data_IF_153370439697
#
_entry.id   IF_153370439697
#
_cell.length_a   1.000
_cell.length_b   1.000
_cell.length_c   1.000
_cell.angle_alpha   90.00
_cell.angle_beta   90.00
_cell.angle_gamma   90.00
#
_symmetry.space_group_name_H-M   'P 1'
#
loop_
_entity.id
_entity.type
_entity.pdbx_description
1 polymer ?
#
# COMPACT_ATOMS: atom_id res chain seq x y z
N UNK A 1 -7.25 -16.46 23.08
CA UNK A 1 -6.04 -15.16 22.81
C UNK A 1 -4.84 -15.02 23.37
N UNK A 2 -3.91 -15.64 22.99
CA UNK A 2 -2.44 -14.50 23.42
C UNK A 2 -2.62 -13.73 22.56
N UNK A 3 -2.21 -12.82 23.05
CA UNK A 3 -2.02 -11.21 22.35
C UNK A 3 -0.67 -11.03 22.38
N UNK A 4 0.27 -11.18 21.07
CA UNK A 4 1.75 -10.91 21.25
C UNK A 4 2.21 -9.60 21.73
N UNK A 5 3.22 -9.75 22.61
CA UNK A 5 3.22 -8.51 23.25
C UNK A 5 4.12 -7.79 22.61
N UNK A 6 4.87 -8.23 21.66
CA UNK A 6 5.71 -6.98 20.70
C UNK A 6 4.79 -6.15 19.91
N UNK A 7 3.28 -6.82 19.41
CA UNK A 7 2.28 -6.33 19.03
C UNK A 7 1.92 -5.19 19.40
N UNK A 8 1.60 -5.52 20.67
CA UNK A 8 1.16 -4.15 21.84
C UNK A 8 1.83 -3.31 22.49
N UNK A 9 3.38 -3.36 22.05
CA UNK A 9 4.18 -2.48 22.65
C UNK A 9 4.15 -1.63 21.47
N UNK A 10 4.59 -1.94 19.88
CA UNK A 10 4.44 -0.86 18.92
C UNK A 10 3.39 -0.47 18.85
N UNK A 11 1.63 -1.13 19.40
CA UNK A 11 0.57 0.42 19.08
C UNK A 11 0.82 1.09 20.45
N UNK A 12 1.37 0.73 21.00
CA UNK A 12 1.43 1.30 22.89
C UNK A 12 2.39 2.76 22.64
N UNK A 13 3.20 2.68 21.87
CA UNK A 13 4.33 3.73 21.79
C UNK A 13 4.08 4.65 21.07
N UNK A 14 2.91 4.61 19.99
CA UNK A 14 2.74 5.89 18.53
C UNK A 14 1.73 6.60 19.14
N UNK A 15 0.70 6.20 20.09
CA UNK A 15 -0.51 7.13 20.63
C UNK A 15 0.12 8.17 21.16
N UNK A 16 1.10 8.62 20.81
CA UNK A 16 1.72 9.50 21.92
C UNK A 16 1.71 10.98 20.70
N UNK A 17 0.08 11.87 20.77
CA UNK A 17 0.20 13.66 21.34
C UNK A 17 -0.51 13.94 19.91
N UNK A 18 -1.18 13.25 19.09
CA UNK A 18 -2.09 14.17 18.42
C UNK A 18 -3.70 13.40 18.25
N UNK A 19 -4.70 14.23 18.48
CA UNK A 19 -5.86 13.43 18.57
C UNK A 19 -6.25 13.26 17.08
N UNK A 20 -6.56 12.17 17.10
CA UNK A 20 -7.01 11.23 15.74
C UNK A 20 -8.59 11.65 15.97
N UNK A 21 -9.36 12.13 15.28
CA UNK A 21 -10.48 12.19 15.33
C UNK A 21 -11.34 10.97 14.03
N UNK A 22 -10.35 10.05 13.80
CA UNK A 22 -11.12 8.86 13.00
C UNK A 22 -9.37 7.83 12.96
N UNK A 23 -9.51 6.42 13.22
CA UNK A 23 -9.12 5.98 13.41
C UNK A 23 -9.79 4.65 12.04
N UNK A 24 -8.85 4.23 11.13
CA UNK A 24 -9.19 3.16 10.03
C UNK A 24 -8.24 1.89 9.63
N UNK A 25 -8.99 0.99 10.21
CA UNK A 25 -8.14 -0.40 10.27
C UNK A 25 -8.43 -0.84 8.67
N UNK A 26 -7.73 -1.46 7.52
CA UNK A 26 -8.07 -2.15 6.24
C UNK A 26 -6.99 -3.17 6.41
N UNK A 27 -7.36 -4.35 5.43
CA UNK A 27 -7.24 -5.27 5.35
C UNK A 27 -7.44 -5.13 4.08
N UNK A 28 -5.61 -6.11 2.89
CA UNK A 28 -5.82 -6.73 1.59
C UNK A 28 -5.71 -8.29 1.86
N UNK A 29 -6.44 -8.96 0.73
CA UNK A 29 -7.04 -9.65 0.68
C UNK A 29 -6.54 -10.52 -0.65
N UNK A 30 -5.75 -11.64 -0.86
CA UNK A 30 -4.84 -12.15 -1.57
C UNK A 30 -5.76 -13.82 -2.08
N UNK A 31 -6.57 -14.06 -2.57
CA UNK A 31 -7.11 -15.90 -2.61
C UNK A 31 -7.86 -15.66 -1.50
N UNK A 32 -8.71 -14.82 -0.80
CA UNK A 32 -9.50 -14.87 -0.10
C UNK A 32 -9.32 -14.84 1.46
N UNK A 33 -7.78 -14.71 1.18
CA UNK A 33 -6.96 -14.58 2.94
C UNK A 33 -6.63 -13.09 3.18
N UNK A 34 -6.34 -12.81 4.02
CA UNK A 34 -5.93 -11.65 4.41
C UNK A 34 -4.11 -11.81 4.34
N UNK A 35 -3.52 -10.90 3.73
CA UNK A 35 -2.59 -11.42 3.29
C UNK A 35 -1.74 -9.56 3.58
N UNK A 36 -2.01 -8.91 3.94
CA UNK A 36 -1.73 -7.51 4.39
C UNK A 36 -2.53 -6.60 5.66
N UNK A 37 -2.08 -5.54 6.05
CA UNK A 37 -3.16 -4.36 6.58
C UNK A 37 -2.32 -3.45 6.68
N UNK A 38 -3.42 -2.45 6.18
CA UNK A 38 -3.05 -0.83 6.57
C UNK A 38 -3.82 -0.23 7.92
N UNK A 39 -3.52 0.91 8.53
CA UNK A 39 -3.45 1.42 9.92
C UNK A 39 -3.48 2.69 10.13
N UNK A 40 -4.79 3.60 9.78
CA UNK A 40 -4.35 4.93 9.99
C UNK A 40 -4.27 5.38 11.53
N UNK A 41 -3.65 5.54 11.96
CA UNK A 41 -2.82 6.17 13.50
C UNK A 41 -2.47 7.60 13.25
N UNK A 42 -2.16 8.22 14.44
CA UNK A 42 -2.13 9.70 14.72
C UNK A 42 -0.35 10.05 14.70
N UNK A 43 0.46 9.42 14.24
CA UNK A 43 1.39 9.54 13.71
C UNK A 43 1.75 8.83 12.62
N UNK A 44 0.74 8.37 11.72
CA UNK A 44 1.10 8.00 10.07
C UNK A 44 0.19 6.73 9.67
N UNK A 45 0.71 6.43 8.92
CA UNK A 45 -0.24 5.30 8.14
C UNK A 45 0.81 4.05 8.64
N UNK A 46 0.66 2.95 8.84
CA UNK A 46 1.35 1.59 9.86
C UNK A 46 0.46 1.01 8.77
N UNK A 47 1.83 0.17 8.06
CA UNK A 47 1.07 -1.13 7.09
C UNK A 47 1.86 -2.66 7.62
N UNK A 48 1.71 -3.18 7.36
CA UNK A 48 2.40 -4.43 7.27
C UNK A 48 1.78 -6.07 6.71
N UNK A 49 2.59 -7.30 6.56
CA UNK A 49 2.18 -8.12 6.14
C UNK A 49 1.81 -9.30 7.47
N UNK A 50 0.93 -10.01 6.83
CA UNK A 50 0.70 -11.41 7.74
C UNK A 50 1.14 -12.95 7.35
N UNK A 51 2.06 -13.52 8.62
CA UNK A 51 2.94 -14.55 8.18
C UNK A 51 2.36 -15.62 8.58
N UNK A 52 2.31 -16.53 8.34
CA UNK A 52 2.43 -17.91 9.06
C UNK A 52 3.38 -18.95 9.43
N UNK A 53 3.63 -19.12 10.46
CA UNK A 53 4.63 -20.47 10.73
C UNK A 53 3.75 -21.83 10.88
N UNK A 54 4.37 -22.77 10.36
CA UNK A 54 3.89 -24.33 10.49
C UNK A 54 3.83 -24.23 11.44
N UNK A 55 2.52 -24.15 12.15
CA UNK A 55 1.64 -24.79 13.43
C UNK A 55 0.33 -23.63 13.56
N UNK A 56 0.12 -22.90 12.70
CA UNK A 56 -1.22 -22.22 12.72
C UNK A 56 -1.66 -21.13 13.00
N UNK A 57 -0.38 -20.48 14.06
CA UNK A 57 -0.70 -18.70 14.52
C UNK A 57 -0.25 -17.61 13.25
N UNK A 58 -1.58 -17.12 13.11
CA UNK A 58 -1.37 -15.83 11.88
C UNK A 58 -0.19 -14.44 13.31
N UNK A 59 0.88 -14.23 12.48
CA UNK A 59 1.45 -13.20 13.04
C UNK A 59 1.65 -11.82 12.36
N UNK A 60 1.89 -10.94 12.30
CA UNK A 60 2.74 -9.77 11.94
C UNK A 60 4.22 -10.00 11.43
N UNK A 61 4.39 -9.56 10.16
CA UNK A 61 5.93 -9.72 9.56
C UNK A 61 5.48 -8.66 8.98
N UNK A 62 7.10 -7.52 9.18
CA UNK A 62 7.58 -6.87 8.67
C UNK A 62 6.83 -5.02 8.59
N UNK A 63 6.42 -4.96 10.01
CA UNK A 63 5.47 -3.72 9.73
C UNK A 63 6.20 -2.50 9.80
N UNK A 64 5.52 -1.52 8.81
CA UNK A 64 6.23 -0.02 8.16
C UNK A 64 5.59 1.28 8.69
N UNK A 65 5.99 1.93 8.78
CA UNK A 65 5.30 3.31 8.93
C UNK A 65 5.53 4.28 7.87
N UNK A 66 4.66 4.51 7.60
CA UNK A 66 4.56 5.76 6.09
C UNK A 66 4.10 7.45 6.81
N UNK A 67 4.65 8.10 6.50
CA UNK A 67 4.11 9.63 6.96
C UNK A 67 3.03 10.08 5.71
N UNK A 68 2.06 10.66 6.38
CA UNK A 68 0.91 11.43 5.35
C UNK A 68 1.48 12.08 4.22
N UNK A 69 0.63 12.39 3.25
CA UNK A 69 1.46 13.11 2.19
C UNK A 69 1.16 14.39 3.28
N UNK A 70 2.03 15.70 2.72
CA UNK A 70 2.29 17.07 3.33
C UNK A 70 0.89 17.60 2.27
N UNK A 71 0.01 18.07 3.18
CA UNK A 71 -0.83 18.95 2.21
C UNK A 71 -1.21 19.40 3.73
N UNK A 72 -0.34 20.07 4.33
CA UNK A 72 -0.74 21.50 5.43
C UNK A 72 -1.05 20.74 6.67
N UNK A 73 -2.76 21.27 6.92
CA UNK A 73 -3.84 21.14 7.44
C UNK A 73 -4.61 20.44 6.95
N UNK A 74 -5.02 19.90 5.96
CA UNK A 74 -5.68 18.86 5.25
C UNK A 74 -5.93 17.61 6.35
N UNK A 75 -6.71 16.56 6.69
CA UNK A 75 -7.05 15.80 6.99
C UNK A 75 -7.27 14.88 6.30
N UNK A 76 -6.53 13.61 6.44
CA UNK A 76 -6.91 12.64 5.70
C UNK A 76 -8.59 11.96 5.75
N UNK A 77 -9.14 11.61 5.56
CA UNK A 77 -10.66 10.91 5.83
C UNK A 77 -10.85 9.89 5.36
N UNK A 78 -10.17 8.86 4.71
CA UNK A 78 -10.01 7.46 4.90
C UNK A 78 -8.80 7.26 3.85
N UNK A 79 -8.61 5.50 4.12
CA UNK A 79 -7.25 5.13 3.15
C UNK A 79 -8.03 3.84 2.95
N UNK A 80 -7.22 3.56 2.15
CA UNK A 80 -7.46 2.33 1.19
C UNK A 80 -5.83 1.46 0.78
N UNK A 81 -5.86 0.16 0.48
CA UNK A 81 -4.64 -0.72 0.26
C UNK A 81 -4.75 -1.12 -0.68
N UNK A 82 -3.74 -1.51 -1.60
CA UNK A 82 -3.76 -3.05 -2.63
C UNK A 82 -2.48 -3.53 -2.27
N UNK A 83 -2.11 -4.26 -2.85
CA UNK A 83 -0.81 -5.01 -3.28
C UNK A 83 0.20 -4.24 -3.24
N UNK A 84 0.12 -3.30 -3.80
CA UNK A 84 1.50 -1.93 -3.99
C UNK A 84 1.16 -0.78 -4.25
N UNK A 85 0.13 -0.25 -3.48
CA UNK A 85 -0.35 1.12 -3.79
C UNK A 85 -1.07 1.39 -2.12
N UNK A 86 -1.38 2.39 -1.66
CA UNK A 86 -1.63 2.86 -0.94
C UNK A 86 -2.52 4.30 -1.00
N UNK A 87 -4.10 4.21 -0.68
CA UNK A 87 -4.62 5.73 -1.59
C UNK A 87 -5.36 5.67 0.30
N UNK A 88 -5.33 7.35 0.02
CA UNK A 88 -5.56 8.63 0.74
C UNK A 88 -6.44 9.15 0.58
N UNK A 89 -7.67 9.44 0.85
CA UNK A 89 -9.02 9.74 1.09
C UNK A 89 -9.14 11.65 1.22
N UNK A 90 -9.16 12.58 0.71
CA UNK A 90 -9.02 13.88 0.99
C UNK A 90 -10.42 14.75 0.73
N UNK A 91 -10.44 16.17 1.74
CA UNK A 91 -11.84 16.39 1.41
C UNK A 91 -12.13 17.32 -0.52
N UNK A 92 -11.07 16.88 -1.20
CA UNK A 92 -10.73 17.53 -2.55
C UNK A 92 -9.99 16.76 -3.74
N UNK A 93 -9.13 15.76 -2.67
CA UNK A 93 -9.01 14.72 -3.61
C UNK A 93 -8.35 13.07 -3.09
N UNK A 94 -8.15 12.07 -4.06
CA UNK A 94 -7.62 10.99 -3.79
C UNK A 94 -6.23 11.29 -4.13
N UNK A 95 -5.28 11.12 -3.42
CA UNK A 95 -3.91 10.59 -3.31
C UNK A 95 -3.35 8.99 -3.62
N UNK A 96 -2.84 8.40 -4.60
CA UNK A 96 -2.13 7.07 -4.37
C UNK A 96 -0.26 7.15 -4.54
N UNK A 97 -0.36 6.68 -3.56
CA UNK A 97 0.71 6.31 -3.14
C UNK A 97 1.35 5.07 -3.18
N UNK A 98 2.64 5.05 -3.94
CA UNK A 98 3.42 3.50 -3.87
C UNK A 98 3.60 2.76 -2.57
N UNK A 99 4.03 1.84 -1.98
CA UNK A 99 4.31 1.12 -1.10
C UNK A 99 5.95 1.01 -1.63
N UNK A 100 6.42 0.80 -2.38
CA UNK A 100 7.61 0.51 -2.73
C UNK A 100 8.56 1.78 -2.37
N UNK A 101 8.37 3.00 -2.76
CA UNK A 101 9.23 4.04 -2.75
C UNK A 101 8.27 5.39 -2.00
N UNK A 102 6.86 5.04 -1.67
CA UNK A 102 6.66 6.58 -0.73
C UNK A 102 5.98 7.31 -1.98
N UNK A 103 6.72 7.37 -3.47
CA UNK A 103 6.21 8.33 -4.10
C UNK A 103 4.52 8.47 -4.68
N UNK A 104 3.92 9.38 -4.95
CA UNK A 104 2.74 9.86 -5.03
C UNK A 104 2.81 9.56 -6.63
N UNK A 105 1.81 8.46 -6.75
CA UNK A 105 1.86 7.87 -8.63
C UNK A 105 0.64 8.63 -9.18
N UNK A 106 -0.09 8.51 -8.31
CA UNK A 106 -1.69 9.38 -8.87
C UNK A 106 -2.29 10.58 -7.98
N UNK A 107 -2.92 11.32 -8.52
CA UNK A 107 -3.53 12.21 -7.62
C UNK A 107 -5.40 12.61 -8.63
N UNK A 108 -6.14 12.50 -7.98
CA UNK A 108 -7.73 12.80 -8.35
C UNK A 108 -8.48 13.43 -7.63
N UNK A 109 -8.15 15.23 -8.37
CA UNK A 109 -9.49 15.79 -7.85
C UNK A 109 -10.88 15.56 -8.01
N UNK A 110 -11.48 15.63 -6.63
CA UNK A 110 -12.92 16.38 -6.85
C UNK A 110 -13.21 17.30 -7.21
N UNK A 111 -14.37 17.75 -7.56
CA UNK A 111 -15.03 19.44 -8.12
C UNK A 111 -15.61 19.73 -6.55
N UNK A 112 -14.86 20.64 -6.39
CA UNK A 112 -15.29 21.47 -4.52
C UNK A 112 -16.38 22.73 -5.22
N UNK A 113 -17.80 21.67 -4.73
CA UNK A 113 -18.83 22.51 -4.40
C UNK A 113 -19.68 22.48 -3.58
N UNK A 114 -20.25 24.05 -3.31
CA UNK A 114 -20.78 24.48 -2.39
C UNK A 114 -22.20 23.18 -1.31
N UNK A 115 -22.00 22.90 -0.13
CA UNK A 115 -22.60 21.50 0.31
C UNK A 115 -22.17 20.03 -0.37
N UNK A 116 -21.00 19.91 -0.79
CA UNK A 116 -20.40 18.63 -1.14
C UNK A 116 -19.42 18.28 -0.47
N UNK A 117 -19.20 16.91 0.23
CA UNK A 117 -18.31 16.72 1.10
C UNK A 117 -17.85 15.30 0.83
N UNK A 118 -17.01 14.80 0.87
CA UNK A 118 -16.24 13.68 1.03
C UNK A 118 -16.40 12.75 2.59
N UNK A 119 -16.52 11.67 2.47
CA UNK A 119 -17.26 10.80 4.00
C UNK A 119 -16.15 9.77 4.16
N UNK A 120 -16.09 9.31 3.03
CA UNK A 120 -14.55 7.81 3.53
C UNK A 120 -14.69 7.03 2.32
N UNK A 121 -13.29 6.28 2.22
CA UNK A 121 -13.42 5.16 1.08
C UNK A 121 -13.06 3.90 2.36
N UNK A 122 -13.75 2.89 1.38
CA UNK A 122 -14.00 1.45 1.73
C UNK A 122 -13.68 0.60 0.19
N UNK A 123 -12.77 -0.89 0.84
CA UNK A 123 -12.32 -2.01 0.18
C UNK A 123 -13.81 -2.98 0.12
N UNK A 124 -14.04 -3.25 -0.51
CA UNK A 124 -15.18 -5.02 -0.86
C UNK A 124 -13.96 -5.66 -1.32
N UNK A 125 -13.68 -6.53 -0.50
CA UNK A 125 -13.05 -8.27 -1.03
C UNK A 125 -13.90 -8.71 -1.67
N UNK A 126 -15.11 -9.27 -2.20
CA UNK A 126 -15.65 -9.78 -3.04
C UNK A 126 -15.27 -8.95 -4.49
N UNK A 127 -15.65 -8.09 -4.79
CA UNK A 127 -15.62 -7.52 -5.66
C UNK A 127 -13.95 -7.19 -5.98
N UNK A 128 -13.52 -6.45 -5.73
CA UNK A 128 -11.50 -6.05 -5.09
C UNK A 128 -11.71 -4.49 -5.89
N UNK A 129 -13.10 -4.18 -5.20
CA UNK A 129 -12.91 -2.73 -5.92
C UNK A 129 -13.09 -1.43 -4.43
N UNK A 130 -12.44 -0.57 -5.12
CA UNK A 130 -12.61 0.21 -3.88
C UNK A 130 -13.99 1.12 -3.99
N UNK A 131 -14.39 1.55 -3.04
CA UNK A 131 -15.73 3.01 -3.09
C UNK A 131 -15.34 3.66 -2.04
N UNK A 132 -15.18 5.17 -2.89
CA UNK A 132 -15.47 6.34 -1.92
C UNK A 132 -16.55 7.17 -2.11
N UNK A 133 -16.82 7.53 -1.38
CA UNK A 133 -18.34 8.29 -1.13
C UNK A 133 -18.71 9.80 -0.88
N UNK A 134 -19.34 10.19 -0.89
CA UNK A 134 -19.51 11.72 -0.44
C UNK A 134 -20.62 11.76 -0.05
N UNK A 135 -21.42 12.69 0.87
CA UNK A 135 -22.75 13.01 1.00
C UNK A 135 -23.75 12.90 -0.57
N UNK A 136 -23.34 13.02 -1.79
CA UNK A 136 -24.56 12.88 -2.69
C UNK A 136 -23.73 11.77 -3.63
N UNK A 137 -22.91 11.10 -4.00
CA UNK A 137 -22.18 10.08 -5.05
C UNK A 137 -21.45 8.87 -4.11
N UNK A 138 -21.32 7.94 -4.97
CA UNK A 138 -20.70 6.80 -4.70
C UNK A 138 -19.73 6.57 -5.70
N UNK A 139 -18.25 6.80 -5.78
CA UNK A 139 -17.31 6.60 -6.43
C UNK A 139 -16.74 5.00 -6.48
N UNK A 140 -16.75 4.66 -7.80
CA UNK A 140 -15.91 3.09 -7.53
C UNK A 140 -14.60 3.84 -8.40
N UNK A 141 -13.58 3.12 -7.25
CA UNK A 141 -11.98 2.97 -8.01
C UNK A 141 -11.67 1.60 -8.40
N UNK A 142 -11.45 1.77 -9.66
CA UNK A 142 -10.76 0.73 -10.52
C UNK A 142 -9.86 0.75 -10.76
N UNK A 143 -8.88 -0.16 -10.49
CA UNK A 143 -7.19 -0.34 -10.09
C UNK A 143 -7.30 -1.16 -11.60
N UNK A 144 -6.48 -1.19 -11.77
CA UNK A 144 -5.78 -1.28 -13.48
C UNK A 144 -4.07 -1.51 -13.60
N UNK A 145 -3.59 -2.66 -13.81
CA UNK A 145 -2.21 -2.76 -14.04
C UNK A 145 -1.24 -2.58 -12.61
N UNK A 146 -1.58 -2.54 -11.45
CA UNK A 146 -1.23 -2.14 -10.53
C UNK A 146 0.22 -1.99 -10.69
N UNK A 147 0.94 -3.44 -10.70
CA UNK A 147 2.18 -4.35 -11.05
C UNK A 147 2.77 -3.79 -11.84
N UNK A 148 2.62 -2.93 -13.15
CA UNK A 148 3.00 -2.77 -13.99
C UNK A 148 4.52 -2.27 -14.42
N UNK A 149 4.93 -1.17 -13.07
CA UNK A 149 6.14 -1.24 -13.09
C UNK A 149 6.95 -1.28 -11.72
N UNK A 150 6.50 -2.46 -11.21
CA UNK A 150 6.86 -2.75 -9.76
C UNK A 150 8.37 -3.75 -10.43
N UNK A 151 8.75 -4.25 -11.20
CA UNK A 151 10.00 -4.55 -11.80
C UNK A 151 10.98 -3.28 -12.03
N UNK A 152 10.67 -2.57 -12.67
CA UNK A 152 11.78 -1.23 -12.60
C UNK A 152 11.69 -0.87 -11.32
N UNK A 153 11.10 -0.43 -10.31
CA UNK A 153 11.53 -0.33 -9.05
C UNK A 153 12.91 -1.57 -8.28
N UNK A 154 12.53 -2.84 -8.45
CA UNK A 154 13.54 -3.78 -8.19
C UNK A 154 14.71 -3.51 -8.65
N UNK A 155 14.84 -3.35 -9.72
CA UNK A 155 16.27 -3.01 -10.67
C UNK A 155 16.68 -1.76 -9.89
N UNK A 156 16.19 -0.61 -9.99
CA UNK A 156 16.89 0.66 -9.68
C UNK A 156 17.17 0.32 -8.54
N UNK A 157 16.68 -0.64 -7.33
CA UNK A 157 17.14 -1.48 -6.00
C UNK A 157 18.50 -1.73 -5.80
N UNK A 158 18.82 -2.54 -7.27
CA UNK A 158 19.49 -3.30 -7.20
C UNK A 158 19.22 -4.54 -7.26
N UNK A 159 17.90 -5.04 -6.79
CA UNK A 159 16.88 -6.56 -7.03
C UNK A 159 16.73 -7.30 -8.02
N UNK A 160 17.40 -7.72 -8.65
CA UNK A 160 17.69 -7.79 -9.97
C UNK A 160 16.89 -9.51 -10.03
N UNK A 161 17.32 -10.42 -9.13
CA UNK A 161 16.84 -11.85 -8.94
C UNK A 161 15.26 -11.51 -8.55
N UNK A 162 14.96 -10.96 -8.01
CA UNK A 162 13.82 -10.60 -7.25
C UNK A 162 12.71 -10.01 -8.48
N UNK A 163 13.70 -9.30 -9.01
CA UNK A 163 12.52 -8.75 -10.78
C UNK A 163 12.36 -9.64 -11.75
N UNK A 164 13.17 -10.86 -11.86
CA UNK A 164 13.22 -11.86 -12.64
C UNK A 164 11.94 -13.14 -11.92
N UNK A 165 11.72 -12.93 -10.88
CA UNK A 165 10.91 -13.34 -10.43
C UNK A 165 9.40 -12.95 -10.22
N UNK A 166 9.31 -11.95 -10.11
CA UNK A 166 8.41 -11.04 -10.26
C UNK A 166 7.87 -11.52 -11.48
N UNK A 167 8.54 -11.21 -12.40
CA UNK A 167 8.38 -11.23 -14.13
C UNK A 167 7.91 -12.58 -13.90
N UNK A 168 8.93 -13.72 -14.16
CA UNK A 168 7.98 -15.05 -14.06
C UNK A 168 6.92 -15.42 -13.74
N UNK A 169 6.57 -15.00 -12.98
CA UNK A 169 5.35 -15.13 -11.64
C UNK A 169 4.11 -14.56 -12.42
N UNK A 170 4.61 -13.20 -12.91
CA UNK A 170 2.85 -12.71 -13.66
C UNK A 170 3.06 -12.57 -15.03
N UNK A 171 3.60 -13.67 -15.57
CA UNK A 171 4.12 -13.29 -17.25
C UNK A 171 4.62 -12.40 -17.94
N UNK A 172 5.10 -11.53 -17.34
CA UNK A 172 4.93 -10.34 -17.45
C UNK A 172 6.10 -10.32 -19.03
N UNK A 173 5.85 -9.46 -20.47
CA UNK A 173 6.52 -9.22 -21.57
C UNK A 173 7.55 -8.31 -21.19
N UNK A 174 8.11 -8.08 -19.93
CA UNK A 174 9.54 -7.35 -19.74
C UNK A 174 10.16 -8.39 -19.32
N UNK A 175 10.40 -9.54 -19.01
CA UNK A 175 11.03 -10.42 -18.18
C UNK A 175 12.64 -10.78 -18.92
N UNK A 176 12.50 -10.86 -20.04
CA UNK A 176 13.36 -10.67 -21.60
C UNK A 176 14.33 -9.40 -20.71
N UNK A 177 14.06 -8.20 -20.74
CA UNK A 177 14.33 -6.93 -20.87
C UNK A 177 14.79 -6.88 -19.49
N UNK A 178 14.57 -7.17 -18.38
CA UNK A 178 14.60 -7.24 -16.81
C UNK A 178 16.48 -8.64 -17.04
N UNK A 179 16.05 -9.82 -17.61
CA UNK A 179 17.37 -10.66 -18.00
C UNK A 179 18.42 -10.31 -18.13
N UNK A 180 18.66 -9.30 -19.38
CA UNK A 180 19.03 -8.33 -20.50
C UNK A 180 19.81 -7.39 -19.14
N UNK A 181 19.15 -6.73 -18.46
CA UNK A 181 19.38 -5.74 -17.34
C UNK A 181 20.30 -5.96 -16.44
N UNK A 182 20.03 -7.16 -15.72
CA UNK A 182 20.98 -7.84 -14.84
C UNK A 182 22.62 -8.51 -15.59
N UNK A 183 22.07 -9.32 -16.64
CA UNK A 183 23.52 -9.70 -17.13
C UNK A 183 24.63 -8.56 -17.41
N UNK A 184 23.68 -7.09 -18.01
CA UNK A 184 24.82 -5.86 -18.01
C UNK A 184 25.35 -5.32 -16.78
N UNK A 185 24.45 -5.72 -16.04
CA UNK A 185 24.87 -5.47 -14.40
C UNK A 185 26.02 -6.38 -14.05
N UNK A 186 26.13 -8.03 -14.12
CA UNK A 186 27.09 -8.77 -13.65
C UNK A 186 28.46 -8.26 -14.72
N UNK A 187 27.90 -7.93 -16.02
CA UNK A 187 29.21 -8.18 -17.01
C UNK A 187 30.36 -6.37 -16.32
N UNK A 188 29.65 -5.63 -15.67
CA UNK A 188 29.90 -3.96 -15.78
C UNK A 188 30.47 -4.08 -13.72
N UNK A 189 30.10 -5.09 -13.50
CA UNK A 189 30.53 -5.52 -11.70
C UNK A 189 31.70 -6.09 -11.83
N UNK A 190 31.89 -7.01 -13.32
CA UNK A 190 33.24 -7.71 -13.05
C UNK A 190 32.89 -8.75 -12.46
N UNK A 191 31.19 -9.30 -11.60
CA UNK A 191 31.23 -10.61 -11.12
C UNK A 191 30.74 -11.58 -12.06
N UNK A 192 31.50 -12.32 -12.94
CA UNK A 192 31.37 -13.42 -13.80
C UNK A 192 31.55 -14.48 -12.62
N UNK A 193 30.62 -15.62 -12.87
CA UNK A 193 30.64 -16.78 -11.56
C UNK A 193 30.93 -17.98 -12.82
#
# INVERSE_FOLDING_TARGET
YRTNPALMQACQHEVGGSSIRRSQLQFYYKRGRAESFVWMSGAGLMYGKFARHAGEELFVREMKTMPYPDRGNEKVLGIGMTAYHVYFLYSDCLMVLSKLNQQVIHSIEYESRPGYSMQGILFDPQTHSFFAWSNRFIYQILVNNEDRDVWKYLIEQGRYEEAIKFCEENNSEFLHKVKGLYADNLYNSRKYY
#
